data_IF_136705599515
#
_entry.id   IF_136705599515
#
_cell.length_a   1.000
_cell.length_b   1.000
_cell.length_c   1.000
_cell.angle_alpha   90.00
_cell.angle_beta   90.00
_cell.angle_gamma   90.00
#
_symmetry.space_group_name_H-M   'P 1'
#
loop_
_entity.id
_entity.type
_entity.pdbx_description
1 polymer ?
#
# COMPACT_ATOMS: atom_id res chain seq x y z
N UNK A 1 30.65 -3.49 13.25
CA UNK A 1 29.40 -3.42 13.00
C UNK A 1 28.57 -4.56 12.76
N UNK A 2 27.27 -3.90 13.50
CA UNK A 2 26.04 -5.46 13.45
C UNK A 2 25.76 -5.35 12.18
N UNK A 3 25.55 -6.75 11.85
CA UNK A 3 25.55 -7.14 10.45
C UNK A 3 23.58 -6.63 10.09
N UNK A 4 22.65 -6.54 10.95
CA UNK A 4 21.35 -5.87 10.72
C UNK A 4 21.94 -4.63 10.81
N UNK A 5 22.48 -3.92 11.53
CA UNK A 5 22.24 -2.18 11.69
C UNK A 5 23.04 -1.80 10.17
N UNK A 6 24.00 -2.39 10.04
CA UNK A 6 24.85 -1.74 8.54
C UNK A 6 24.03 -1.71 7.40
N UNK A 7 22.67 -2.71 7.20
CA UNK A 7 21.43 -2.62 6.09
C UNK A 7 20.87 -1.70 6.32
N UNK A 8 20.23 -1.09 7.45
CA UNK A 8 19.44 0.01 8.02
C UNK A 8 20.16 1.00 7.64
N UNK A 9 21.70 1.50 8.18
CA UNK A 9 22.14 2.46 8.27
C UNK A 9 22.73 2.48 6.28
N UNK A 10 22.77 1.79 5.35
CA UNK A 10 23.40 1.95 4.18
C UNK A 10 22.41 2.10 3.34
N UNK A 11 20.75 1.84 3.84
CA UNK A 11 19.99 2.27 2.64
C UNK A 11 18.77 2.94 3.44
N UNK A 12 18.69 3.53 4.80
CA UNK A 12 17.83 4.54 5.61
C UNK A 12 18.15 5.84 6.24
N UNK A 13 19.95 5.86 6.76
CA UNK A 13 20.45 6.96 7.64
C UNK A 13 21.36 7.45 6.67
N UNK A 14 22.43 6.34 6.33
CA UNK A 14 23.58 6.96 5.30
C UNK A 14 23.20 7.34 4.31
N UNK A 15 22.12 6.94 3.29
CA UNK A 15 21.99 6.50 2.35
C UNK A 15 22.57 7.99 1.27
N UNK A 16 23.17 7.97 0.45
CA UNK A 16 23.46 9.57 -0.28
C UNK A 16 22.45 9.61 -1.39
N UNK A 17 21.61 11.02 -1.32
CA UNK A 17 20.57 11.32 -1.77
C UNK A 17 20.87 12.37 -2.55
N UNK A 18 20.33 12.85 -4.20
CA UNK A 18 20.80 14.12 -4.65
C UNK A 18 19.87 15.09 -3.63
N UNK A 19 20.95 16.34 -3.62
CA UNK A 19 20.50 17.83 -2.70
C UNK A 19 18.79 18.49 -3.21
N UNK A 20 18.37 17.95 -4.48
CA UNK A 20 17.38 18.43 -5.26
C UNK A 20 16.22 17.60 -5.78
N UNK A 21 15.88 16.52 -5.14
CA UNK A 21 14.68 16.17 -4.95
C UNK A 21 13.59 16.90 -4.77
N UNK A 22 12.75 16.87 -5.48
CA UNK A 22 11.32 17.20 -5.53
C UNK A 22 10.36 16.69 -4.67
N UNK A 23 8.89 17.24 -4.40
CA UNK A 23 8.10 16.43 -3.64
C UNK A 23 7.33 15.06 -4.49
N UNK A 24 7.89 15.29 -5.51
CA UNK A 24 7.40 14.14 -6.45
C UNK A 24 8.32 12.44 -5.85
N UNK A 25 9.27 12.76 -5.24
CA UNK A 25 10.44 11.77 -4.61
C UNK A 25 9.49 11.00 -3.74
N UNK A 26 8.80 11.71 -2.63
CA UNK A 26 7.75 11.07 -1.95
C UNK A 26 7.12 9.85 -1.60
N UNK A 27 6.33 9.96 -2.99
CA UNK A 27 5.46 8.99 -3.66
C UNK A 27 5.93 7.29 -3.12
N UNK A 28 7.54 7.07 -3.14
CA UNK A 28 7.84 6.06 -2.61
C UNK A 28 7.73 5.70 -1.42
N UNK A 29 7.82 6.23 -0.78
CA UNK A 29 8.17 6.30 0.63
C UNK A 29 6.19 6.17 1.04
N UNK A 30 5.34 6.93 0.83
CA UNK A 30 4.09 6.79 0.44
C UNK A 30 2.67 5.55 0.67
N UNK A 31 3.87 5.09 -0.60
CA UNK A 31 3.28 3.62 -1.36
C UNK A 31 3.72 2.57 -0.04
N UNK A 32 4.86 2.80 0.74
CA UNK A 32 5.13 2.25 1.39
C UNK A 32 4.50 2.29 2.88
N UNK A 33 3.85 3.15 3.59
CA UNK A 33 2.96 3.50 4.38
C UNK A 33 1.62 2.80 3.74
N UNK A 34 1.63 3.20 2.45
CA UNK A 34 0.15 2.65 2.31
C UNK A 34 0.09 1.27 2.39
N UNK A 35 1.37 0.40 2.20
CA UNK A 35 0.95 -0.90 2.18
C UNK A 35 0.85 -1.62 3.63
N UNK A 36 2.01 -0.49 4.73
CA UNK A 36 1.78 -1.19 5.68
C UNK A 36 0.10 -0.62 6.33
N UNK A 37 -0.28 0.21 6.24
CA UNK A 37 -1.80 0.92 6.34
C UNK A 37 -2.90 -0.63 5.93
N UNK A 38 -2.55 -1.13 4.98
CA UNK A 38 -3.50 -2.03 4.26
C UNK A 38 -3.25 -3.15 5.15
N UNK A 39 -2.54 -3.66 5.09
CA UNK A 39 -1.97 -4.83 5.73
C UNK A 39 -2.60 -4.86 7.31
N UNK A 40 -2.53 -3.96 8.06
CA UNK A 40 -2.62 -3.82 9.44
C UNK A 40 -3.97 -3.90 9.27
N UNK A 41 -4.56 -2.92 8.98
CA UNK A 41 -6.32 -2.69 8.83
C UNK A 41 -6.67 -3.94 8.04
N UNK A 42 -6.03 -4.62 7.12
CA UNK A 42 -6.99 -5.81 6.64
C UNK A 42 -6.81 -7.12 7.49
N UNK A 43 -5.79 -6.83 8.14
CA UNK A 43 -5.98 -8.46 9.25
C UNK A 43 -6.69 -8.27 10.35
N UNK A 44 -7.32 -6.63 10.57
CA UNK A 44 -8.22 -6.88 11.93
C UNK A 44 -9.57 -6.61 10.89
N UNK A 45 -9.77 -6.45 9.91
CA UNK A 45 -10.44 -6.92 9.42
C UNK A 45 -11.67 -8.21 9.32
N UNK A 46 -10.09 -9.15 9.02
CA UNK A 46 -10.19 -10.15 8.56
C UNK A 46 -10.25 -11.33 9.79
N UNK A 47 -10.18 -10.51 10.80
CA UNK A 47 -10.33 -11.31 12.24
C UNK A 47 -11.90 -11.25 12.60
N UNK A 48 -13.07 -10.44 11.88
CA UNK A 48 -14.27 -10.37 11.83
C UNK A 48 -15.08 -10.45 10.94
N UNK A 49 -14.05 -10.91 9.59
CA UNK A 49 -15.21 -11.31 8.19
C UNK A 49 -15.40 -12.60 7.86
N UNK A 50 -16.32 -12.89 7.39
CA UNK A 50 -16.79 -14.72 7.02
C UNK A 50 -17.01 -14.66 5.70
N UNK A 51 -16.30 -15.85 4.88
CA UNK A 51 -15.85 -15.82 3.46
C UNK A 51 -16.56 -16.88 3.31
N UNK A 52 -18.40 -16.49 3.83
CA UNK A 52 -19.42 -17.82 3.11
C UNK A 52 -20.16 -16.36 2.42
N UNK A 53 -20.55 -17.17 0.97
CA UNK A 53 -21.48 -16.37 0.09
C UNK A 53 -23.05 -15.53 1.13
N UNK A 54 -23.43 -16.51 1.88
CA UNK A 54 -24.36 -16.04 2.88
C UNK A 54 -24.60 -14.92 3.68
N UNK A 55 -22.65 -14.97 4.63
CA UNK A 55 -22.71 -14.45 5.49
C UNK A 55 -21.60 -13.10 5.41
N UNK A 56 -20.91 -12.79 3.98
CA UNK A 56 -20.02 -12.06 3.98
C UNK A 56 -20.24 -10.37 3.92
N UNK A 57 -21.67 -10.12 3.14
CA UNK A 57 -21.85 -9.14 3.73
C UNK A 57 -22.63 -8.64 5.06
N UNK A 58 -23.19 -9.41 5.70
CA UNK A 58 -23.72 -9.55 6.58
C UNK A 58 -22.49 -9.36 7.98
N UNK A 59 -21.33 -10.02 7.45
CA UNK A 59 -20.27 -9.90 8.47
C UNK A 59 -19.66 -8.62 7.99
N UNK A 60 -19.57 -8.02 7.21
CA UNK A 60 -19.25 -6.27 7.36
C UNK A 60 -20.07 -5.73 7.53
N UNK A 61 -21.54 -5.58 7.57
CA UNK A 61 -21.94 -4.78 8.22
C UNK A 61 -22.03 -5.13 10.14
N UNK A 62 -22.06 -6.08 10.79
CA UNK A 62 -21.15 -6.45 11.79
C UNK A 62 -20.08 -5.73 12.38
N UNK A 63 -19.30 -5.89 11.50
CA UNK A 63 -17.68 -5.03 11.84
C UNK A 63 -17.97 -3.35 11.69
N UNK A 64 -18.59 -3.31 10.87
CA UNK A 64 -19.06 -1.55 11.07
C UNK A 64 -19.73 -0.98 12.47
N UNK A 65 -21.04 -2.23 12.69
CA UNK A 65 -21.79 -1.56 13.79
C UNK A 65 -21.32 -2.07 15.02
N UNK A 66 -21.20 -3.11 15.37
CA UNK A 66 -21.14 -3.74 16.37
C UNK A 66 -19.34 -4.26 17.20
N UNK A 67 -18.75 -3.91 15.84
CA UNK A 67 -16.95 -4.04 16.65
C UNK A 67 -16.36 -2.58 16.93
N UNK A 68 -15.89 -2.93 17.88
CA UNK A 68 -15.32 -1.39 18.47
C UNK A 68 -14.07 -0.45 17.33
N UNK A 69 -14.64 0.53 16.83
CA UNK A 69 -14.14 1.14 16.09
C UNK A 69 -13.79 0.43 14.65
N UNK A 70 -14.77 -0.33 14.72
CA UNK A 70 -14.63 -1.42 13.13
C UNK A 70 -15.53 -0.41 11.59
N UNK A 71 -16.07 0.48 11.88
CA UNK A 71 -16.52 1.40 11.09
C UNK A 71 -15.21 2.31 10.55
N UNK A 72 -14.50 2.43 11.42
CA UNK A 72 -13.19 3.36 11.46
C UNK A 72 -12.29 2.67 10.70
N UNK A 73 -11.74 1.09 10.89
CA UNK A 73 -10.73 0.11 10.44
C UNK A 73 -11.35 -0.10 9.06
N UNK A 74 -12.56 -0.32 8.53
CA UNK A 74 -13.21 -0.17 7.55
C UNK A 74 -13.17 1.06 6.46
N UNK A 75 -13.68 2.22 7.11
CA UNK A 75 -13.17 3.39 6.33
C UNK A 75 -11.78 3.39 5.90
N UNK A 76 -11.03 3.07 6.45
CA UNK A 76 -9.46 3.75 6.45
C UNK A 76 -9.28 2.63 5.12
N UNK A 77 -9.33 1.22 5.44
CA UNK A 77 -9.25 0.44 4.37
C UNK A 77 -9.42 0.71 3.21
N UNK A 78 -10.97 0.76 3.28
CA UNK A 78 -11.48 1.24 1.85
C UNK A 78 -11.16 2.33 1.35
N UNK A 79 -10.45 3.82 1.66
CA UNK A 79 -10.38 4.63 1.23
C UNK A 79 -9.12 4.64 1.03
N UNK A 80 -7.88 3.95 2.22
CA UNK A 80 -6.96 4.01 1.77
C UNK A 80 -6.34 3.08 0.52
N UNK A 81 -7.18 1.71 0.03
CA UNK A 81 -7.48 1.31 -1.05
C UNK A 81 -7.25 2.55 -2.69
N UNK A 82 -7.97 3.35 -2.53
CA UNK A 82 -7.76 4.76 -3.53
C UNK A 82 -6.36 5.42 -2.91
N UNK A 83 -6.03 5.65 -1.92
CA UNK A 83 -5.17 6.42 -1.37
C UNK A 83 -3.95 5.82 -2.24
N UNK A 84 -3.88 4.69 -2.04
CA UNK A 84 -2.57 3.56 -2.52
C UNK A 84 -2.72 3.84 -4.13
N UNK A 85 -3.88 3.79 -4.85
CA UNK A 85 -3.71 4.29 -6.10
C UNK A 85 -3.47 5.35 -6.41
N UNK A 86 -4.05 6.52 -6.02
CA UNK A 86 -3.66 7.75 -6.41
C UNK A 86 -2.07 8.26 -6.02
N UNK A 87 -1.52 7.19 -5.37
CA UNK A 87 0.29 7.07 -5.18
C UNK A 87 0.59 6.88 -6.11
N UNK A 88 0.05 5.41 -6.27
CA UNK A 88 0.95 5.11 -7.65
C UNK A 88 1.11 5.53 -9.14
N UNK A 89 -0.42 6.04 -9.29
CA UNK A 89 0.04 6.55 -10.67
C UNK A 89 0.77 8.50 -10.27
N UNK A 90 0.22 9.03 -9.51
CA UNK A 90 2.11 9.79 -9.05
C UNK A 90 2.78 9.19 -9.23
N UNK A 91 3.35 8.39 -8.73
CA UNK A 91 4.82 7.27 -8.42
C UNK A 91 5.52 7.12 -9.91
N UNK A 92 4.71 6.64 -10.85
CA UNK A 92 4.80 6.36 -12.31
C UNK A 92 4.74 7.26 -13.09
N UNK A 93 3.62 8.34 -12.43
CA UNK A 93 3.94 9.61 -13.58
C UNK A 93 5.10 10.34 -13.37
N UNK A 94 5.79 10.49 -12.35
CA UNK A 94 7.24 10.96 -11.82
C UNK A 94 8.35 10.16 -12.23
N UNK A 95 7.99 8.95 -12.65
CA UNK A 95 8.90 8.03 -13.33
C UNK A 95 9.20 8.16 -14.89
N UNK A 96 7.86 8.47 -15.60
CA UNK A 96 7.51 8.77 -17.29
C UNK A 96 8.32 10.13 -17.07
N UNK A 97 7.95 11.02 -16.08
CA UNK A 97 8.73 12.70 -16.29
C UNK A 97 10.30 12.67 -16.19
N UNK A 98 10.79 12.14 -15.61
CA UNK A 98 11.63 12.79 -15.09
C UNK A 98 12.62 11.53 -15.71
N UNK A 99 12.30 10.22 -16.69
CA UNK A 99 12.99 9.20 -17.50
C UNK A 99 13.51 8.41 -16.42
N UNK A 100 12.86 8.15 -15.14
CA UNK A 100 13.49 7.31 -14.11
C UNK A 100 12.50 5.64 -14.75
N UNK A 101 12.33 5.17 -15.58
CA UNK A 101 12.05 4.01 -16.01
C UNK A 101 13.72 3.71 -17.10
N UNK A 102 14.51 4.06 -17.09
CA UNK A 102 15.66 4.26 -17.77
C UNK A 102 16.59 3.25 -16.64
N UNK A 103 16.58 3.12 -15.48
CA UNK A 103 16.36 2.41 -14.35
C UNK A 103 15.88 0.81 -14.62
N UNK A 104 15.54 -0.12 -15.56
CA UNK A 104 15.24 -0.90 -16.39
C UNK A 104 14.59 -1.83 -15.22
N UNK A 105 15.44 -2.40 -14.36
CA UNK A 105 15.40 -2.79 -13.18
C UNK A 105 14.43 -2.68 -12.45
N UNK A 106 14.67 -1.79 -11.51
CA UNK A 106 13.40 -0.89 -10.53
C UNK A 106 12.05 -0.58 -11.37
N UNK A 107 12.21 -0.09 -12.63
CA UNK A 107 11.12 0.06 -13.56
C UNK A 107 10.25 -1.24 -13.27
N UNK A 108 10.78 -2.52 -14.21
CA UNK A 108 10.10 -3.52 -14.69
C UNK A 108 9.60 -4.42 -13.27
N UNK A 109 10.41 -4.44 -12.02
CA UNK A 109 9.38 -4.76 -10.55
C UNK A 109 8.15 -3.52 -10.56
N UNK A 110 8.80 -2.49 -10.79
CA UNK A 110 7.63 -1.45 -10.50
C UNK A 110 6.51 -1.94 -11.09
N UNK A 111 6.65 -2.66 -12.46
CA UNK A 111 5.05 -3.02 -13.23
C UNK A 111 4.28 -4.35 -12.74
N UNK A 112 5.64 -5.18 -12.16
CA UNK A 112 5.05 -6.33 -11.59
C UNK A 112 4.15 -5.52 -10.66
N UNK A 113 4.85 -4.80 -9.27
CA UNK A 113 4.11 -4.07 -8.29
C UNK A 113 3.03 -3.72 -8.26
N UNK A 114 2.51 -2.79 -9.56
CA UNK A 114 1.33 -2.12 -10.32
C UNK A 114 0.05 -3.34 -10.41
N UNK A 115 0.89 -4.28 -10.87
CA UNK A 115 -0.42 -5.72 -11.50
C UNK A 115 -0.80 -6.15 -10.04
N UNK A 116 0.37 -5.99 -9.26
CA UNK A 116 -0.24 -7.11 -7.86
C UNK A 116 -1.29 -6.18 -6.82
N UNK A 117 -1.21 -5.19 -7.35
CA UNK A 117 -1.70 -4.43 -6.52
C UNK A 117 -2.98 -3.97 -6.99
N UNK A 118 -3.06 -3.81 -8.38
CA UNK A 118 -4.61 -4.06 -9.57
C UNK A 118 -5.21 -5.65 -9.09
N UNK A 119 -4.44 -6.75 -8.82
CA UNK A 119 -5.29 -7.97 -8.80
C UNK A 119 -5.92 -7.84 -7.22
N UNK A 120 -5.23 -7.57 -6.01
CA UNK A 120 -5.43 -7.32 -4.83
C UNK A 120 -6.54 -6.73 -4.24
N UNK A 121 -6.20 -5.33 -5.13
CA UNK A 121 -7.24 -4.59 -4.63
C UNK A 121 -8.75 -5.26 -5.56
N UNK A 122 -8.90 -5.99 -6.76
CA UNK A 122 -10.22 -6.65 -7.51
C UNK A 122 -10.17 -7.73 -6.51
N UNK A 123 -9.87 -8.55 -5.79
CA UNK A 123 -10.08 -9.37 -5.17
C UNK A 123 -10.93 -8.62 -3.85
N UNK A 124 -10.21 -7.96 -3.22
CA UNK A 124 -10.51 -7.23 -2.10
C UNK A 124 -11.98 -6.89 -2.21
N UNK A 125 -12.19 -5.91 -3.63
CA UNK A 125 -13.75 -5.32 -3.89
C UNK A 125 -14.49 -6.11 -3.90
N UNK A 126 -14.56 -7.42 -3.83
CA UNK A 126 -15.47 -8.73 -4.39
C UNK A 126 -15.85 -9.29 -3.20
N UNK A 127 -14.93 -9.23 -1.59
CA UNK A 127 -15.37 -9.84 -0.59
C UNK A 127 -16.72 -9.03 0.20
N UNK A 128 -17.20 -7.87 0.33
CA UNK A 128 -18.34 -7.23 0.65
C UNK A 128 -19.64 -8.03 -0.10
#
# INVERSE_FOLDING_TARGET
>A
THPVLKIINGSFIDLPSPSNISTWWNFGSLLGLCLITQIITGLFLAMHFTADTSMAFSSVAHICRDVNNGWLLRNIHANGASFFFICIYLHIGRGMYYGSFLFKETWNIGVVLFFLVMATAFVGYVLP
#
